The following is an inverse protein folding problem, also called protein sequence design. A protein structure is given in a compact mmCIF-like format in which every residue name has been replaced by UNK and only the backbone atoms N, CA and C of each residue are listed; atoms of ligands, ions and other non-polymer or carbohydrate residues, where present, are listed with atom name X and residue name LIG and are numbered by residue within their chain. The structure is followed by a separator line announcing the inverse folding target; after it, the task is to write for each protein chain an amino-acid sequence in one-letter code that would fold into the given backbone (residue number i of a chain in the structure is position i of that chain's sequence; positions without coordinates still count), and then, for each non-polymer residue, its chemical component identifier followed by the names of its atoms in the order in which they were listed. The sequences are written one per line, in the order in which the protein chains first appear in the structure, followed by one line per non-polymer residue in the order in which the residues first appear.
data_IF_271045214842
#
_entry.id   IF_271045214842
#
_cell.length_a   1.000
_cell.length_b   1.000
_cell.length_c   1.000
_cell.angle_alpha   90.00
_cell.angle_beta   90.00
_cell.angle_gamma   90.00
#
_symmetry.space_group_name_H-M   'P 1'
#
loop_
_entity.id
_entity.type
_entity.pdbx_description
1 polymer ?
#
# COMPACT_ATOMS: atom_id res chain seq x y z
N UNK A 1 18.92 17.07 18.18
CA UNK A 1 17.88 15.45 18.46
C UNK A 1 17.81 14.58 17.15
N UNK A 2 18.30 13.71 16.68
CA UNK A 2 17.43 12.73 16.02
C UNK A 2 16.35 12.10 16.25
N UNK A 3 15.03 12.74 15.64
CA UNK A 3 13.92 11.50 16.02
C UNK A 3 14.15 10.32 15.57
N UNK A 4 13.95 9.54 17.03
CA UNK A 4 13.94 8.24 16.20
C UNK A 4 13.48 7.97 15.36
N UNK A 5 13.82 7.42 14.42
CA UNK A 5 13.37 6.61 12.95
C UNK A 5 12.03 5.72 13.36
N UNK A 6 11.15 5.73 12.89
CA UNK A 6 10.05 4.95 13.47
C UNK A 6 10.57 3.78 12.66
N UNK A 7 10.17 2.58 13.40
CA UNK A 7 10.56 1.03 12.69
C UNK A 7 9.58 1.07 11.74
N UNK A 8 10.10 0.10 10.17
CA UNK A 8 9.52 0.13 9.16
C UNK A 8 8.51 -1.17 9.45
N UNK A 9 7.50 -0.82 8.38
CA UNK A 9 6.43 -1.83 8.62
C UNK A 9 7.33 -3.05 7.58
N UNK A 10 7.67 -4.05 8.38
CA UNK A 10 8.48 -5.38 7.76
C UNK A 10 7.28 -6.35 7.71
N UNK A 11 7.03 -6.87 6.16
CA UNK A 11 6.04 -7.68 5.95
C UNK A 11 6.27 -9.32 6.59
N UNK A 12 7.70 -9.38 6.47
CA UNK A 12 8.21 -10.99 7.03
C UNK A 12 8.13 -10.49 8.48
N UNK A 13 8.21 -9.75 9.34
CA UNK A 13 8.23 -9.60 10.85
C UNK A 13 7.63 -10.92 11.20
N UNK A 14 7.90 -11.33 12.52
CA UNK A 14 6.36 -12.32 13.21
C UNK A 14 5.86 -11.27 13.68
N UNK A 15 6.23 -9.89 14.46
CA UNK A 15 5.55 -9.50 14.73
C UNK A 15 4.36 -8.52 13.82
N UNK A 16 4.17 -8.76 12.69
CA UNK A 16 3.39 -8.00 11.40
C UNK A 16 2.27 -8.42 11.47
N UNK A 17 2.13 -9.97 11.84
CA UNK A 17 0.77 -10.33 11.80
C UNK A 17 -0.21 -9.66 11.04
N UNK A 18 -0.32 -9.86 9.54
CA UNK A 18 -1.30 -9.36 8.80
C UNK A 18 -2.36 -10.11 8.71
N UNK A 19 -4.15 -9.21 9.18
CA UNK A 19 -4.97 -9.84 9.05
C UNK A 19 -5.32 -10.20 10.55
N UNK A 20 -4.68 -10.26 11.41
CA UNK A 20 -4.85 -10.76 12.92
C UNK A 20 -5.57 -9.35 13.66
N UNK A 21 -6.51 -10.07 14.56
CA UNK A 21 -7.25 -8.53 15.58
C UNK A 21 -6.11 -7.80 16.10
N UNK A 22 -4.73 -8.34 16.28
CA UNK A 22 -4.05 -7.70 17.47
C UNK A 22 -2.49 -8.10 16.50
N UNK A 23 -1.58 -6.50 17.04
CA UNK A 23 -0.08 -7.18 16.40
C UNK A 23 0.53 -5.56 15.82
N UNK A 24 1.34 -5.63 15.29
CA UNK A 24 2.30 -3.98 14.89
C UNK A 24 0.96 -3.65 13.67
N UNK A 25 0.77 -4.32 12.60
CA UNK A 25 0.11 -4.08 11.33
C UNK A 25 -1.61 -3.78 11.86
N UNK A 26 -1.89 -4.33 12.81
CA UNK A 26 -3.25 -3.91 13.37
C UNK A 26 -3.55 -2.32 14.15
N UNK A 27 -1.88 -1.87 14.74
CA UNK A 27 -1.61 -0.55 15.32
C UNK A 27 -1.48 0.34 14.47
N UNK A 28 -0.88 0.18 13.47
CA UNK A 28 -0.26 0.51 11.96
C UNK A 28 -1.49 0.93 11.22
N UNK A 29 -2.80 -0.17 10.81
CA UNK A 29 -3.13 0.25 10.47
C UNK A 29 -4.68 0.90 10.91
N UNK A 30 -5.12 0.60 12.10
CA UNK A 30 -6.08 1.94 12.68
C UNK A 30 -5.46 3.18 12.68
N UNK A 31 -3.92 3.46 13.19
CA UNK A 31 -3.44 4.95 12.97
C UNK A 31 -3.49 5.42 11.50
N UNK A 32 -3.64 5.01 10.74
CA UNK A 32 -3.76 5.25 9.08
C UNK A 32 -4.93 5.79 8.98
N UNK A 33 -5.87 4.46 8.97
CA UNK A 33 -7.06 4.74 8.80
C UNK A 33 -7.54 6.16 9.82
N UNK A 34 -7.43 6.66 10.83
CA UNK A 34 -7.63 7.79 11.56
C UNK A 34 -7.34 9.04 10.97
N UNK A 35 -5.46 8.62 10.45
CA UNK A 35 -5.05 9.56 9.64
C UNK A 35 -5.86 10.14 8.43
N UNK A 36 -6.01 9.06 7.48
CA UNK A 36 -6.94 9.18 6.27
C UNK A 36 -8.64 9.07 6.29
N UNK A 37 -8.85 9.31 7.38
CA UNK A 37 -10.38 9.40 7.09
C UNK A 37 -11.07 10.48 6.65
N UNK A 38 -10.61 11.40 6.35
CA UNK A 38 -11.34 12.29 5.42
C UNK A 38 -10.73 12.39 4.14
N UNK A 39 -11.27 12.66 3.37
CA UNK A 39 -11.74 13.21 2.01
C UNK A 39 -9.97 13.61 1.58
N UNK A 40 -10.31 14.83 1.91
CA UNK A 40 -9.48 15.91 2.06
C UNK A 40 -7.81 15.30 2.70
N UNK A 41 -7.59 14.94 3.85
CA UNK A 41 -6.42 14.04 3.94
C UNK A 41 -6.17 13.32 2.88
N UNK A 42 -6.82 12.56 2.58
CA UNK A 42 -6.40 11.47 1.66
C UNK A 42 -5.98 12.16 0.16
N UNK A 43 -6.60 13.17 -0.01
CA UNK A 43 -5.98 14.46 -1.49
C UNK A 43 -5.01 15.01 -1.34
N UNK A 44 -4.71 15.59 -0.29
CA UNK A 44 -3.06 15.75 0.47
C UNK A 44 -2.52 14.87 0.40
N UNK A 45 -2.38 13.67 1.09
CA UNK A 45 -1.59 12.51 1.12
C UNK A 45 -1.24 11.99 -0.17
N UNK A 46 -1.65 11.50 -0.77
CA UNK A 46 -1.85 11.60 -2.12
C UNK A 46 -0.57 12.79 -3.08
N UNK A 47 -0.68 13.88 -2.56
CA UNK A 47 0.20 15.15 -3.44
C UNK A 47 1.26 15.04 -2.41
N UNK A 48 1.33 14.29 -1.25
CA UNK A 48 2.92 14.21 -0.87
C UNK A 48 3.56 12.69 -1.40
N UNK A 49 2.87 12.51 -2.34
CA UNK A 49 4.41 10.52 -2.85
C UNK A 49 5.60 11.07 -2.68
N UNK A 50 6.03 12.21 -2.79
CA UNK A 50 8.08 12.53 -3.07
C UNK A 50 8.17 12.12 -1.59
N UNK A 51 7.37 12.57 -0.41
CA UNK A 51 7.65 12.30 0.69
C UNK A 51 6.84 11.35 1.70
N UNK A 52 6.10 10.09 0.95
CA UNK A 52 5.40 9.40 1.77
C UNK A 52 6.28 8.49 1.83
N UNK A 53 6.55 7.46 2.95
CA UNK A 53 7.56 6.27 3.24
C UNK A 53 6.85 5.35 2.66
N UNK A 54 7.59 4.43 1.64
CA UNK A 54 7.32 3.21 1.16
C UNK A 54 6.35 2.54 1.99
N UNK A 55 6.60 1.85 2.93
CA UNK A 55 6.04 1.22 3.83
C UNK A 55 4.88 1.21 4.68
N UNK A 56 4.92 2.99 4.40
CA UNK A 56 3.20 3.32 4.90
C UNK A 56 2.21 3.42 3.14
N UNK A 57 3.12 3.77 2.45
CA UNK A 57 2.14 4.11 1.06
C UNK A 57 1.81 2.26 0.77
N UNK A 58 2.67 1.45 1.13
CA UNK A 58 2.37 0.12 0.86
C UNK A 58 1.33 -0.68 1.68
N UNK A 59 1.21 -0.19 3.09
CA UNK A 59 0.56 -0.49 4.03
C UNK A 59 -1.37 0.00 3.88
N UNK A 60 -1.37 1.33 2.79
CA UNK A 60 -2.39 1.98 2.31
C UNK A 60 -3.10 1.50 1.52
N UNK A 61 -1.77 1.12 0.30
CA UNK A 61 -2.38 -0.36 -0.47
C UNK A 61 -3.13 -1.54 -0.15
N UNK A 62 -2.55 -1.98 0.69
CA UNK A 62 -2.73 -3.36 1.46
C UNK A 62 -4.21 -3.19 2.21
N UNK A 63 -4.45 -2.18 2.88
CA UNK A 63 -5.93 -2.19 3.35
C UNK A 63 -6.77 -1.39 2.17
N UNK A 64 -6.52 -0.83 1.32
CA UNK A 64 -7.46 -0.63 -0.05
C UNK A 64 -7.88 -1.83 -0.30
N UNK A 65 -7.41 -2.65 -0.99
CA UNK A 65 -7.40 -3.95 -1.81
C UNK A 65 -8.41 -4.65 -0.42
N UNK A 66 -7.69 -4.74 0.50
CA UNK A 66 -8.60 -5.38 1.80
C UNK A 66 -10.01 -5.33 1.63
N UNK A 67 -10.10 -3.86 1.78
CA UNK A 67 -11.57 -3.16 1.67
C UNK A 67 -12.38 -3.41 0.54
N UNK A 68 -11.29 -3.52 -1.12
CA UNK A 68 -12.06 -3.69 -2.32
C UNK A 68 -12.25 -5.19 -2.03
N UNK A 69 -11.60 -6.23 -1.90
CA UNK A 69 -11.83 -7.56 -1.35
C UNK A 69 -13.50 -7.86 -0.87
N UNK A 70 -13.21 -7.53 0.36
CA UNK A 70 -14.14 -7.61 1.35
C UNK A 70 -15.57 -7.01 0.79
N UNK A 71 -15.69 -6.26 -0.01
CA UNK A 71 -17.15 -5.72 -0.61
C UNK A 71 -17.30 -6.10 -2.10
N UNK A 72 -16.34 -7.16 -2.66
CA UNK A 72 -16.48 -7.88 -4.18
C UNK A 72 -16.18 -6.66 -5.09
N UNK A 73 -15.60 -5.45 -5.13
CA UNK A 73 -15.37 -4.86 -5.65
C UNK A 73 -13.59 -4.33 -6.36
N UNK A 74 -12.97 -5.82 -6.07
CA UNK A 74 -11.54 -5.80 -6.59
C UNK A 74 -11.73 -6.54 -8.33
N UNK A 75 -12.00 -5.68 -9.27
CA UNK A 75 -12.15 -6.20 -10.70
C UNK A 75 -11.21 -6.31 -11.30
N UNK A 76 -10.03 -6.15 -10.43
CA UNK A 76 -8.42 -6.69 -11.43
C UNK A 76 -7.83 -7.83 -10.57
N UNK A 77 -8.53 -8.11 -9.29
CA UNK A 77 -7.73 -9.12 -8.53
C UNK A 77 -6.88 -8.75 -8.22
N UNK A 78 -6.27 -7.13 -7.35
CA UNK A 78 -5.80 -7.30 -6.18
C UNK A 78 -5.48 -7.73 -5.16
N UNK A 79 -6.62 -8.72 -5.02
CA UNK A 79 -6.34 -9.66 -4.19
C UNK A 79 -4.98 -10.51 -3.77
N UNK A 80 -4.92 -11.44 -4.89
CA UNK A 80 -3.82 -12.01 -4.99
C UNK A 80 -2.04 -10.89 -4.89
N UNK A 81 -2.45 -9.94 -5.15
CA UNK A 81 -1.01 -9.52 -4.52
C UNK A 81 -1.00 -9.21 -3.26
N UNK A 82 -2.10 -8.83 -2.59
CA UNK A 82 -1.98 -8.79 -1.03
C UNK A 82 -2.01 -10.15 -0.39
N UNK A 83 -2.44 -10.95 -0.84
CA UNK A 83 -2.18 -12.74 -0.61
C UNK A 83 -0.45 -12.86 -0.41
N UNK A 84 0.20 -12.73 -1.51
CA UNK A 84 1.61 -12.84 -1.67
C UNK A 84 2.16 -11.74 -0.98
N UNK A 85 1.81 -10.41 -1.05
CA UNK A 85 2.55 -10.06 -0.06
C UNK A 85 2.42 -10.32 1.41
N UNK A 86 1.11 -10.74 1.82
CA UNK A 86 1.24 -11.23 3.39
C UNK A 86 2.04 -12.76 3.66
N UNK A 87 2.09 -13.40 2.38
CA UNK A 87 2.85 -15.06 2.70
C UNK A 87 4.05 -14.45 2.67
N UNK A 88 4.60 -12.88 2.48
CA UNK A 88 6.03 -12.54 2.00
C UNK A 88 7.01 -12.85 1.33
N UNK A 89 5.88 -13.15 -0.18
CA UNK A 89 6.42 -13.50 -1.05
C UNK A 89 7.32 -12.85 -1.93
N UNK A 90 7.19 -11.24 -1.81
CA UNK A 90 8.31 -10.68 -2.34
C UNK A 90 9.23 -9.49 -2.04
N UNK A 91 9.67 -10.33 -0.55
CA UNK A 91 10.88 -9.90 -0.12
C UNK A 91 10.24 -9.11 1.54
N UNK A 92 11.26 -8.52 2.51
CA UNK A 92 10.51 -7.71 3.38
C UNK A 92 9.72 -6.47 2.86
N UNK A 93 9.58 -6.15 1.81
CA UNK A 93 8.93 -5.08 1.36
C UNK A 93 9.08 -3.86 1.90
N UNK A 94 10.18 -3.66 2.52
CA UNK A 94 10.39 -2.60 3.18
C UNK A 94 10.94 -1.50 2.53
N UNK A 95 11.43 -1.89 1.24
CA UNK A 95 11.56 -0.90 -0.26
C UNK A 95 10.78 -1.48 -1.44
N UNK A 96 11.00 -1.07 -2.26
CA UNK A 96 10.69 -1.16 -3.84
C UNK A 96 11.07 -2.07 -4.46
N UNK A 97 10.57 -3.12 -3.75
CA UNK A 97 11.16 -4.51 -4.41
C UNK A 97 10.32 -4.82 -6.11
N UNK A 98 11.51 -5.56 -6.91
CA UNK A 98 11.06 -5.68 -8.28
C UNK A 98 9.74 -6.29 -8.59
N UNK A 99 9.94 -7.14 -8.02
CA UNK A 99 8.67 -8.31 -7.93
C UNK A 99 7.13 -7.96 -7.76
N UNK A 100 7.10 -7.07 -7.04
CA UNK A 100 5.99 -6.72 -6.32
C UNK A 100 5.67 -5.28 -7.61
N UNK A 101 6.12 -4.52 -7.43
CA UNK A 101 6.64 -3.56 -8.74
C UNK A 101 5.89 -3.86 -9.92
N UNK A 102 6.27 -5.45 -10.15
CA UNK A 102 5.78 -5.52 -11.64
C UNK A 102 4.44 -6.33 -11.22
N UNK A 103 4.60 -7.12 -9.99
CA UNK A 103 3.05 -7.24 -9.71
C UNK A 103 1.89 -6.23 -9.88
N UNK A 104 2.12 -4.91 -9.05
CA UNK A 104 1.42 -4.16 -9.03
C UNK A 104 1.13 -3.42 -10.29
N UNK A 105 2.43 -3.26 -11.46
CA UNK A 105 2.30 -2.42 -13.10
C UNK A 105 1.20 -3.34 -13.63
N UNK A 106 1.24 -5.10 -13.40
CA UNK A 106 0.44 -5.89 -14.17
C UNK A 106 -1.30 -5.45 -13.76
N UNK A 107 -1.53 -5.18 -12.57
CA UNK A 107 -2.82 -4.87 -12.22
C UNK A 107 -3.33 -3.77 -13.03
N UNK A 108 -2.23 -2.85 -13.28
CA UNK A 108 -2.96 -1.56 -13.32
C UNK A 108 -2.83 -1.47 -15.21
N UNK A 109 -2.22 -2.47 -15.77
CA UNK A 109 -2.44 -2.37 -17.32
C UNK A 109 -1.33 -1.47 -18.20
N UNK A 110 -1.77 -1.98 -19.36
CA UNK A 110 -0.59 -1.09 -20.63
C UNK A 110 -1.13 0.17 -20.66
N UNK A 111 -2.28 1.34 -20.55
CA UNK A 111 -3.13 1.95 -20.42
C UNK A 111 -2.53 3.27 -19.70
N UNK A 112 -1.82 2.10 -18.82
CA UNK A 112 -1.67 2.98 -17.53
C UNK A 112 -0.15 4.35 -17.56
N UNK A 113 0.21 3.67 -18.23
CA UNK A 113 1.65 4.00 -19.37
C UNK A 113 2.88 4.71 -17.91
N UNK A 114 3.23 3.63 -16.93
CA UNK A 114 4.17 3.14 -15.87
C UNK A 114 5.03 2.44 -16.14
N UNK A 115 5.77 2.43 -17.67
CA UNK A 115 6.77 1.62 -18.04
C UNK A 115 7.95 2.66 -18.27
N UNK A 116 8.10 3.58 -17.94
CA UNK A 116 9.10 4.74 -17.45
C UNK A 116 10.16 3.91 -17.26
N UNK A 117 11.75 4.37 -17.61
CA UNK A 117 12.47 4.25 -16.53
C UNK A 117 12.84 5.45 -15.76
N UNK A 118 13.21 5.40 -14.57
CA UNK A 118 13.35 5.82 -13.56
C UNK A 118 12.41 6.37 -12.63
N UNK A 119 10.96 5.68 -12.62
CA UNK A 119 9.50 5.70 -12.21
C UNK A 119 10.21 5.47 -10.25
N UNK A 120 9.74 6.48 -9.67
CA UNK A 120 9.35 6.09 -8.54
C UNK A 120 8.18 5.11 -8.11
N UNK A 121 8.77 3.81 -7.19
CA UNK A 121 7.99 3.19 -7.03
C UNK A 121 6.70 3.47 -6.49
N UNK A 122 6.65 4.73 -5.72
CA UNK A 122 5.85 5.37 -4.92
C UNK A 122 4.26 5.70 -6.06
N UNK A 123 5.18 6.04 -7.57
CA UNK A 123 4.21 6.38 -8.22
C UNK A 123 3.17 5.10 -8.62
N UNK A 124 3.95 4.30 -8.65
CA UNK A 124 2.79 2.81 -8.64
C UNK A 124 1.79 2.88 -7.88
N UNK A 125 2.25 2.70 -6.24
CA UNK A 125 1.68 2.70 -5.24
C UNK A 125 0.42 3.70 -5.85
N UNK A 126 0.50 5.01 -5.45
CA UNK A 126 -0.35 5.94 -5.75
C UNK A 126 -1.25 5.62 -6.85
N UNK A 127 -0.90 5.60 -8.22
CA UNK A 127 -1.62 5.19 -9.42
C UNK A 127 -2.58 3.36 -9.14
N UNK A 128 -1.88 2.97 -8.43
CA UNK A 128 -3.11 1.51 -7.71
C UNK A 128 -4.04 1.93 -7.20
N UNK A 129 -3.82 3.07 -6.23
CA UNK A 129 -4.31 3.79 -4.73
C UNK A 129 -5.83 4.44 -5.92
N UNK A 130 -5.45 5.25 -6.60
CA UNK A 130 -6.20 5.94 -7.62
C UNK A 130 -7.02 5.18 -8.31
N UNK A 131 -6.52 4.31 -9.03
CA UNK A 131 -7.59 3.04 -9.45
C UNK A 131 -8.61 2.31 -8.72
N UNK A 132 -8.28 2.21 -7.24
CA UNK A 132 -8.88 1.63 -6.55
C UNK A 132 -9.75 2.59 -5.96
N UNK A 133 -9.95 3.92 -6.04
CA UNK A 133 -10.43 4.74 -6.18
C UNK A 133 -10.68 5.47 -4.71
N UNK A 134 -9.21 5.33 -3.80
CA UNK A 134 -8.93 5.30 -2.26
C UNK A 134 -9.09 6.91 -1.93
N UNK A 135 -9.30 8.05 -2.74
CA UNK A 135 -9.28 9.45 -2.39
C UNK A 135 -11.27 9.30 -1.92
N UNK A 136 -11.77 8.58 -2.93
CA UNK A 136 -13.80 8.68 -2.55
C UNK A 136 -14.02 7.89 -2.22
N UNK A 137 -13.59 6.49 -1.77
CA UNK A 137 -13.63 5.05 -1.26
C UNK A 137 -13.26 5.44 0.15
N UNK A 138 -12.13 5.72 0.47
CA UNK A 138 -11.04 5.67 2.08
C UNK A 138 -10.55 4.30 2.03
N UNK A 139 -9.98 3.90 3.37
CA UNK A 139 -9.48 2.64 3.74
C UNK A 139 -10.79 2.01 4.53
#
# INVERSE_FOLDING_TARGET
MCAARRTPHDWRSPDWNWGYARGTAHDAAFELRRKLSKREARENWIRSVDTMEWDEGLLCLALRIQRSVNYGRDSRNFGEVLDALAAGTYGSATCAEPELLAALRGKLGEADGLDREGEDGRDVLVACLQKLGFVDDGL
#
